data_IF_813685288088
#
_entry.id   IF_813685288088
#
_cell.length_a   1.000
_cell.length_b   1.000
_cell.length_c   1.000
_cell.angle_alpha   90.00
_cell.angle_beta   90.00
_cell.angle_gamma   90.00
#
_symmetry.space_group_name_H-M   'P 1'
#
loop_
_entity.id
_entity.type
_entity.pdbx_description
1 polymer ?
#
# COMPACT_ATOMS: atom_id res chain seq x y z
N UNK A 1 26.99 -9.17 -19.26
CA UNK A 1 25.59 -8.89 -19.32
C UNK A 1 25.16 -9.72 -19.63
N UNK A 2 23.97 -10.06 -19.23
CA UNK A 2 22.94 -10.89 -19.67
C UNK A 2 22.79 -10.36 -21.23
N UNK A 3 22.10 -11.32 -21.72
CA UNK A 3 21.98 -11.64 -23.47
C UNK A 3 20.75 -12.11 -23.61
N UNK A 4 19.78 -13.24 -22.83
CA UNK A 4 19.05 -13.79 -23.12
C UNK A 4 18.08 -14.16 -22.06
N UNK A 5 16.53 -14.69 -22.48
CA UNK A 5 15.69 -15.23 -21.21
C UNK A 5 16.34 -16.42 -20.27
N UNK A 6 17.16 -17.29 -20.92
CA UNK A 6 17.68 -18.52 -20.00
C UNK A 6 18.83 -17.76 -18.74
N UNK A 7 19.56 -16.99 -19.21
CA UNK A 7 20.55 -16.02 -18.23
C UNK A 7 19.76 -15.57 -16.90
N UNK A 8 18.33 -15.29 -17.39
CA UNK A 8 17.41 -14.40 -16.49
C UNK A 8 17.17 -14.95 -15.27
N UNK A 9 16.75 -16.69 -15.75
CA UNK A 9 16.19 -17.68 -14.80
C UNK A 9 17.06 -17.73 -13.59
N UNK A 10 17.95 -17.46 -12.78
CA UNK A 10 18.36 -17.41 -11.32
C UNK A 10 18.16 -16.27 -10.56
N UNK A 11 17.64 -14.76 -11.13
CA UNK A 11 17.40 -13.62 -10.85
C UNK A 11 15.38 -13.73 -10.77
N UNK A 12 15.29 -14.70 -11.61
CA UNK A 12 13.59 -14.52 -11.66
C UNK A 12 12.93 -15.38 -10.39
N UNK A 13 11.64 -14.68 -10.19
CA UNK A 13 10.92 -15.39 -8.94
C UNK A 13 11.65 -15.75 -7.81
N UNK A 14 10.80 -16.94 -7.22
CA UNK A 14 11.90 -17.70 -5.66
C UNK A 14 13.15 -17.62 -6.05
N UNK A 15 13.55 -17.93 -7.15
CA UNK A 15 14.94 -18.38 -7.37
C UNK A 15 16.34 -17.08 -7.04
N UNK A 16 15.72 -15.98 -7.19
CA UNK A 16 16.14 -14.57 -7.65
C UNK A 16 16.57 -14.45 -5.80
N UNK A 17 16.55 -15.03 -4.65
CA UNK A 17 16.94 -14.85 -3.40
C UNK A 17 18.04 -16.13 -3.28
N UNK A 18 18.37 -16.92 -4.40
CA UNK A 18 19.58 -16.97 -4.52
C UNK A 18 21.33 -16.31 -4.53
N UNK A 19 20.63 -15.38 -5.25
CA UNK A 19 21.46 -14.53 -6.14
C UNK A 19 21.90 -13.16 -4.79
N UNK A 20 21.17 -12.87 -3.90
CA UNK A 20 21.45 -12.26 -2.42
C UNK A 20 22.27 -12.75 -1.57
N UNK A 21 23.82 -11.71 -1.50
CA UNK A 21 24.45 -12.78 -0.68
C UNK A 21 24.28 -12.08 0.46
N UNK A 22 23.31 -10.55 0.97
CA UNK A 22 23.30 -10.24 2.72
C UNK A 22 21.88 -11.33 3.07
N UNK A 23 21.91 -12.13 4.02
CA UNK A 23 21.21 -12.81 4.95
C UNK A 23 19.98 -12.11 4.98
N UNK A 24 20.00 -10.94 5.73
CA UNK A 24 18.88 -10.27 6.17
C UNK A 24 17.60 -9.61 4.81
N UNK A 25 18.22 -9.43 3.68
CA UNK A 25 17.73 -8.95 2.07
C UNK A 25 16.61 -10.15 1.64
N UNK A 26 17.89 -11.48 1.77
CA UNK A 26 17.55 -12.68 1.51
C UNK A 26 16.40 -13.12 2.37
N UNK A 27 16.35 -12.86 3.63
CA UNK A 27 15.28 -13.44 4.45
C UNK A 27 13.65 -12.81 4.64
N UNK A 28 14.45 -11.02 4.31
CA UNK A 28 13.20 -10.21 3.85
C UNK A 28 12.13 -10.23 2.29
N UNK A 29 13.20 -10.95 1.53
CA UNK A 29 12.51 -11.39 0.10
C UNK A 29 11.64 -12.78 0.65
N UNK A 30 12.08 -13.68 0.80
CA UNK A 30 11.31 -14.99 1.09
C UNK A 30 10.28 -14.61 1.92
N UNK A 31 10.63 -13.59 2.97
CA UNK A 31 8.97 -13.72 4.13
C UNK A 31 8.11 -12.51 3.24
N UNK A 32 8.28 -11.90 2.05
CA UNK A 32 7.56 -10.80 1.57
C UNK A 32 6.69 -12.12 0.35
N UNK A 33 7.44 -13.26 -0.68
CA UNK A 33 6.99 -13.93 -1.32
C UNK A 33 5.60 -14.74 -0.46
N UNK A 34 6.22 -15.19 1.10
CA UNK A 34 5.54 -15.64 1.72
C UNK A 34 3.84 -15.36 1.89
N UNK A 35 4.30 -13.89 2.52
CA UNK A 35 3.30 -13.03 3.09
C UNK A 35 2.13 -12.90 1.56
N UNK A 36 2.80 -12.49 0.31
CA UNK A 36 1.80 -12.46 -0.86
C UNK A 36 1.30 -13.94 -1.44
N UNK A 37 1.50 -15.24 -1.01
CA UNK A 37 1.36 -16.20 -1.39
C UNK A 37 -0.43 -16.75 -0.47
N UNK A 38 -0.11 -15.86 1.24
CA UNK A 38 -1.18 -15.99 2.10
C UNK A 38 -2.33 -15.02 2.08
N UNK A 39 -2.00 -13.68 1.43
CA UNK A 39 -2.01 -12.69 1.20
C UNK A 39 -3.59 -12.89 -0.38
N UNK A 40 -3.26 -13.93 -1.25
CA UNK A 40 -3.71 -13.17 -2.60
C UNK A 40 -3.86 -15.46 -3.10
N UNK A 41 -3.68 -16.63 -2.17
CA UNK A 41 -3.47 -17.89 -2.86
C UNK A 41 -3.14 -18.03 -4.13
N UNK A 42 -3.31 -18.50 -5.28
CA UNK A 42 -2.50 -18.37 -6.68
C UNK A 42 -3.34 -17.88 -7.14
N UNK A 43 -4.15 -16.44 -6.84
CA UNK A 43 -4.38 -15.85 -7.11
C UNK A 43 -3.49 -14.53 -8.80
N UNK A 44 -3.89 -14.28 -9.33
CA UNK A 44 -3.43 -13.09 -10.54
C UNK A 44 -2.16 -12.55 -9.86
N UNK A 45 -2.50 -11.57 -9.06
CA UNK A 45 -1.02 -11.14 -8.15
C UNK A 45 0.08 -12.06 -7.41
N UNK A 46 -0.11 -13.13 -7.09
CA UNK A 46 0.49 -14.11 -6.72
C UNK A 46 1.12 -14.66 -7.89
N UNK A 47 0.45 -15.16 -8.76
CA UNK A 47 1.13 -15.79 -9.95
C UNK A 47 2.44 -14.73 -10.63
N UNK A 48 1.97 -13.43 -10.70
CA UNK A 48 2.86 -12.87 -11.58
C UNK A 48 4.09 -12.74 -10.60
N UNK A 49 4.47 -12.77 -9.04
CA UNK A 49 6.01 -13.13 -8.69
C UNK A 49 6.13 -14.24 -9.15
N UNK A 50 5.82 -15.00 -10.00
CA UNK A 50 6.72 -16.35 -10.27
C UNK A 50 7.50 -15.93 -11.40
N UNK A 51 7.10 -14.44 -11.98
CA UNK A 51 7.47 -14.15 -13.31
C UNK A 51 8.41 -13.33 -13.19
N UNK A 52 8.67 -12.57 -12.14
CA UNK A 52 9.12 -11.34 -11.60
C UNK A 52 11.30 -11.43 -11.68
N UNK A 53 11.25 -10.49 -12.28
CA UNK A 53 12.72 -10.35 -12.32
C UNK A 53 13.57 -9.31 -11.79
N UNK A 54 14.65 -9.51 -10.86
CA UNK A 54 15.47 -8.47 -10.11
C UNK A 54 16.29 -7.52 -10.89
N UNK A 55 15.90 -6.37 -10.86
CA UNK A 55 16.42 -5.04 -11.45
C UNK A 55 18.03 -4.81 -10.32
N UNK A 56 18.82 -5.50 -11.52
CA UNK A 56 19.90 -4.98 -10.53
C UNK A 56 21.08 -4.67 -11.76
N UNK A 57 22.11 -4.06 -12.03
CA UNK A 57 23.44 -4.57 -12.42
C UNK A 57 23.59 -5.59 -13.62
N UNK A 58 23.46 -6.43 -13.50
CA UNK A 58 23.51 -8.01 -13.88
C UNK A 58 22.42 -7.87 -15.18
N UNK A 59 21.06 -7.31 -15.14
CA UNK A 59 19.88 -7.75 -15.93
C UNK A 59 19.28 -6.22 -16.72
N UNK A 60 19.84 -4.77 -16.00
CA UNK A 60 19.41 -3.85 -16.50
C UNK A 60 19.32 -3.33 -17.67
N UNK A 61 20.04 -3.66 -18.43
CA UNK A 61 20.28 -3.20 -19.64
C UNK A 61 19.05 -4.35 -20.72
N UNK A 62 19.73 -5.53 -20.32
CA UNK A 62 17.80 -6.43 -21.09
C UNK A 62 16.90 -6.24 -20.58
N UNK A 63 16.64 -6.26 -19.17
CA UNK A 63 15.42 -5.45 -18.60
C UNK A 63 14.86 -3.87 -19.21
N UNK A 64 15.57 -3.05 -19.59
CA UNK A 64 15.11 -1.80 -20.44
C UNK A 64 15.27 -1.93 -22.00
N UNK A 65 15.85 -2.85 -22.44
CA UNK A 65 15.87 -2.95 -24.12
C UNK A 65 15.28 -3.85 -24.59
N UNK A 66 15.11 -5.57 -23.71
CA UNK A 66 14.70 -6.59 -24.26
C UNK A 66 13.57 -7.20 -23.16
N UNK A 67 13.08 -6.86 -22.57
CA UNK A 67 12.65 -7.88 -21.76
C UNK A 67 10.96 -7.70 -22.09
N UNK A 68 10.27 -5.94 -21.63
CA UNK A 68 9.26 -5.81 -22.01
C UNK A 68 9.14 -5.44 -23.54
N UNK A 69 7.90 -5.52 -24.09
CA UNK A 69 7.60 -5.53 -25.53
C UNK A 69 7.50 -3.90 -25.72
N UNK A 70 8.10 -3.08 -26.38
CA UNK A 70 7.65 -1.26 -26.54
C UNK A 70 6.57 -1.38 -27.82
N UNK A 71 5.48 -2.63 -28.04
CA UNK A 71 4.25 -2.35 -28.27
C UNK A 71 3.32 -3.22 -27.33
N UNK A 72 2.38 -3.24 -27.74
CA UNK A 72 1.32 -3.46 -26.87
C UNK A 72 0.58 -4.64 -27.98
N UNK A 73 0.17 -5.51 -27.23
CA UNK A 73 -0.61 -6.69 -27.73
C UNK A 73 -2.58 -6.76 -27.92
N UNK A 74 -2.66 -5.77 -27.28
CA UNK A 74 -3.93 -5.86 -27.19
C UNK A 74 -4.95 -5.54 -28.30
N UNK A 75 -6.01 -6.41 -27.98
CA UNK A 75 -7.05 -6.43 -29.25
C UNK A 75 -8.22 -5.85 -29.10
N UNK A 76 -8.24 -4.38 -29.56
CA UNK A 76 -9.92 -3.73 -29.38
C UNK A 76 -10.75 -5.06 -29.58
N UNK A 77 -12.08 -4.58 -28.85
CA UNK A 77 -13.18 -5.18 -28.81
C UNK A 77 -13.12 -6.60 -27.91
N UNK A 78 -11.92 -6.80 -27.03
CA UNK A 78 -11.90 -8.05 -26.17
C UNK A 78 -12.39 -7.77 -24.85
N UNK A 79 -12.20 -6.40 -24.32
CA UNK A 79 -12.52 -5.98 -23.02
C UNK A 79 -13.00 -4.60 -22.91
N UNK A 80 -14.72 -4.65 -23.50
CA UNK A 80 -15.67 -3.43 -23.87
C UNK A 80 -15.70 -2.27 -23.04
N UNK A 81 -15.96 -3.13 -21.73
CA UNK A 81 -16.16 -2.00 -20.29
C UNK A 81 -14.75 -1.39 -20.04
N UNK A 82 -13.64 -2.18 -20.07
CA UNK A 82 -12.46 -1.46 -19.95
C UNK A 82 -12.11 0.20 -21.03
N UNK A 83 -12.17 -0.86 -22.69
CA UNK A 83 -12.34 -0.01 -23.63
C UNK A 83 -13.10 1.79 -23.39
N UNK A 84 -14.27 1.22 -22.90
CA UNK A 84 -15.00 2.50 -22.83
C UNK A 84 -14.52 3.68 -21.76
N UNK A 85 -14.41 2.98 -20.92
CA UNK A 85 -13.70 3.62 -19.33
C UNK A 85 -12.13 4.22 -20.04
N UNK A 86 -11.15 3.67 -20.69
CA UNK A 86 -10.15 3.77 -21.27
C UNK A 86 -9.74 5.35 -22.24
N UNK A 87 -11.27 5.23 -23.11
CA UNK A 87 -11.77 6.41 -24.45
C UNK A 87 -12.61 7.40 -23.37
N UNK A 88 -13.01 7.55 -22.30
CA UNK A 88 -13.89 8.69 -21.46
C UNK A 88 -12.45 9.30 -21.01
N UNK A 89 -11.39 8.71 -20.13
CA UNK A 89 -10.47 9.31 -19.31
C UNK A 89 -9.44 10.03 -20.23
N UNK A 90 -9.06 9.29 -20.95
CA UNK A 90 -8.29 10.02 -22.38
C UNK A 90 -8.59 10.55 -23.49
N UNK A 91 -10.30 11.28 -23.29
CA UNK A 91 -10.40 12.16 -24.16
C UNK A 91 -9.91 13.81 -24.04
N UNK A 92 -9.60 14.25 -25.37
CA UNK A 92 -9.12 15.10 -25.20
C UNK A 92 -7.29 15.60 -25.10
N UNK A 93 -7.11 14.00 -24.45
CA UNK A 93 -5.32 13.73 -25.10
C UNK A 93 -4.34 13.65 -25.76
N UNK A 94 -4.02 14.62 -26.19
CA UNK A 94 -3.37 14.73 -27.48
C UNK A 94 -1.85 13.86 -27.40
N UNK A 95 -1.49 13.29 -26.55
CA UNK A 95 -0.24 12.69 -26.43
C UNK A 95 -0.25 11.52 -25.20
N UNK A 96 0.77 10.37 -25.47
CA UNK A 96 0.80 9.88 -24.76
C UNK A 96 1.06 9.71 -23.16
N UNK A 97 1.72 10.58 -23.03
CA UNK A 97 2.21 10.98 -21.47
C UNK A 97 1.27 11.40 -20.92
N UNK A 98 0.37 12.21 -21.83
CA UNK A 98 -1.14 13.03 -21.10
C UNK A 98 -2.39 11.67 -20.71
N UNK A 99 -2.04 10.68 -21.53
CA UNK A 99 -3.08 9.57 -21.43
C UNK A 99 -2.58 8.69 -19.79
N UNK A 100 -1.32 8.94 -20.18
CA UNK A 100 -0.78 7.90 -18.97
C UNK A 100 -1.00 8.71 -17.68
N UNK A 101 -0.82 10.06 -17.72
CA UNK A 101 -1.20 10.89 -15.90
C UNK A 101 -2.30 11.12 -15.85
N UNK A 102 -3.43 10.63 -17.03
CA UNK A 102 -4.97 10.62 -16.65
C UNK A 102 -5.52 9.75 -16.32
N UNK A 103 -5.09 8.24 -16.88
CA UNK A 103 -5.33 6.78 -16.24
C UNK A 103 -4.67 6.83 -14.67
N UNK A 104 -3.13 7.19 -14.76
CA UNK A 104 -2.87 7.31 -12.95
C UNK A 104 -3.85 7.97 -12.22
N UNK A 105 -4.05 9.23 -12.68
CA UNK A 105 -5.15 9.86 -11.78
C UNK A 105 -6.35 9.35 -11.25
N UNK A 106 -6.99 8.38 -12.27
CA UNK A 106 -8.13 7.90 -12.32
C UNK A 106 -8.03 6.23 -11.41
N UNK A 107 -6.86 5.79 -11.78
CA UNK A 107 -6.52 4.60 -10.78
C UNK A 107 -6.52 4.75 -9.30
N UNK A 108 -5.29 6.30 -9.33
CA UNK A 108 -5.13 6.87 -7.53
C UNK A 108 -6.45 7.44 -6.92
N UNK A 109 -7.29 7.45 -7.83
CA UNK A 109 -8.52 8.03 -7.49
C UNK A 109 -9.72 7.09 -6.99
N UNK A 110 -9.20 5.91 -7.48
CA UNK A 110 -10.56 4.68 -7.27
C UNK A 110 -10.51 4.48 -5.72
N UNK A 111 -10.20 4.55 -4.58
CA UNK A 111 -9.93 4.58 -3.41
C UNK A 111 -11.73 5.08 -2.78
N UNK A 112 -11.88 6.56 -3.93
CA UNK A 112 -12.89 7.72 -3.13
C UNK A 112 -14.02 6.90 -3.29
N UNK A 113 -14.42 6.07 -4.59
CA UNK A 113 -15.67 5.07 -4.52
C UNK A 113 -16.50 4.73 -3.41
N UNK A 114 -15.64 3.66 -2.69
CA UNK A 114 -16.20 3.31 -1.13
C UNK A 114 -15.34 3.74 -0.21
N UNK A 115 -15.30 5.14 0.02
CA UNK A 115 -14.37 5.84 1.09
C UNK A 115 -13.18 4.73 1.66
N UNK A 116 -12.40 4.63 0.62
CA UNK A 116 -11.01 3.10 0.92
C UNK A 116 -11.70 1.89 1.96
N UNK A 117 -12.97 1.10 1.41
CA UNK A 117 -13.25 0.37 2.12
C UNK A 117 -12.32 -0.95 1.44
N UNK A 118 -11.96 -1.97 1.94
CA UNK A 118 -11.56 -2.51 1.14
C UNK A 118 -12.74 -3.90 1.12
N UNK A 119 -13.05 -4.44 0.31
CA UNK A 119 -14.15 -5.16 -0.19
C UNK A 119 -13.41 -6.85 0.33
N UNK A 120 -13.30 -7.06 -0.80
CA UNK A 120 -12.23 -7.75 -1.32
C UNK A 120 -10.76 -7.79 -1.55
N UNK A 121 -10.06 -8.95 -1.93
CA UNK A 121 -7.99 -9.30 -2.09
C UNK A 121 -8.60 -9.55 -3.46
N UNK A 122 -7.67 -8.91 -4.64
CA UNK A 122 -7.80 -10.06 -6.09
C UNK A 122 -9.24 -9.00 -6.74
N UNK A 123 -9.83 -10.27 -8.27
CA UNK A 123 -10.50 -9.99 -9.21
C UNK A 123 -9.63 -9.46 -10.49
N UNK A 124 -10.75 -9.34 -11.27
CA UNK A 124 -10.36 -8.67 -13.05
C UNK A 124 -10.54 -6.87 -12.61
N UNK A 125 -10.14 -6.91 -13.34
CA UNK A 125 -9.28 -5.27 -13.84
C UNK A 125 -10.50 -4.70 -13.91
N UNK A 126 -12.15 -5.01 -13.85
CA UNK A 126 -13.48 -4.65 -14.32
C UNK A 126 -13.80 -4.85 -12.38
N UNK A 127 -13.30 -5.86 -11.92
CA UNK A 127 -13.80 -5.89 -10.63
C UNK A 127 -13.30 -5.08 -9.69
N UNK A 128 -12.14 -4.44 -9.92
CA UNK A 128 -10.95 -3.74 -9.13
C UNK A 128 -11.77 -2.09 -9.21
N UNK A 129 -12.36 -2.17 -10.63
CA UNK A 129 -12.97 -0.33 -10.69
C UNK A 129 -14.11 -0.50 -10.01
N UNK A 130 -15.14 -1.38 -9.78
CA UNK A 130 -16.61 -1.53 -9.59
C UNK A 130 -16.11 -1.30 -8.04
N UNK A 131 -15.31 -1.83 -7.44
CA UNK A 131 -15.10 -2.10 -5.93
C UNK A 131 -14.66 -0.93 -5.66
N UNK A 132 -13.86 0.03 -6.01
CA UNK A 132 -12.73 0.90 -5.67
C UNK A 132 -11.69 0.90 -4.87
N UNK A 133 -11.03 -0.01 -5.68
CA UNK A 133 -9.47 -0.45 -5.42
C UNK A 133 -8.74 0.14 -5.31
N UNK A 134 -8.01 0.01 -4.14
CA UNK A 134 -6.71 0.60 -3.23
C UNK A 134 -5.25 0.32 -2.98
N UNK A 135 -5.32 -1.09 -2.91
CA UNK A 135 -4.48 -2.04 -2.94
C UNK A 135 -3.36 -1.44 -4.04
N UNK A 136 -1.86 -1.36 -3.79
CA UNK A 136 -0.93 -0.83 -4.78
C UNK A 136 -0.51 -2.04 -5.87
N UNK A 137 -0.33 -3.43 -5.27
CA UNK A 137 -0.38 -5.01 -6.42
C UNK A 137 -1.55 -4.75 -7.47
N UNK A 138 -2.84 -4.49 -7.17
CA UNK A 138 -4.03 -4.62 -8.23
C UNK A 138 -4.24 -3.49 -8.71
N UNK A 139 -3.97 -1.86 -8.42
CA UNK A 139 -3.88 -0.73 -8.97
C UNK A 139 -2.65 -0.61 -10.23
N UNK A 140 -1.33 -1.26 -9.86
CA UNK A 140 -0.34 -1.32 -10.61
C UNK A 140 -0.55 -2.12 -11.74
N UNK A 141 -1.17 -3.21 -11.44
CA UNK A 141 -1.94 -4.21 -12.55
C UNK A 141 -2.93 -3.65 -13.46
N UNK A 142 -3.85 -2.88 -12.29
CA UNK A 142 -5.09 -2.27 -13.18
C UNK A 142 -4.87 -1.12 -14.19
N UNK A 143 -3.57 -0.46 -13.68
CA UNK A 143 -3.06 0.77 -14.43
C UNK A 143 -2.27 0.15 -15.79
N UNK A 144 -1.38 -0.77 -15.97
CA UNK A 144 -0.39 -1.64 -16.56
C UNK A 144 -2.17 -1.87 -17.90
N UNK A 145 -3.16 -2.72 -17.32
CA UNK A 145 -4.36 -3.18 -18.09
C UNK A 145 -4.88 -1.53 -18.63
N UNK A 146 -4.86 -0.54 -18.54
CA UNK A 146 -5.46 0.63 -18.89
C UNK A 146 -4.43 1.07 -20.19
N UNK A 147 -3.47 1.17 -19.66
CA UNK A 147 -2.34 1.66 -20.03
C UNK A 147 -2.19 0.96 -21.38
N UNK A 148 -2.11 -0.37 -21.71
CA UNK A 148 -2.18 -1.21 -22.87
C UNK A 148 -3.24 -0.69 -23.49
N UNK A 149 -4.70 -0.69 -23.36
CA UNK A 149 -5.73 -0.34 -24.01
C UNK A 149 -5.39 0.60 -24.68
N UNK A 150 -5.09 1.84 -23.95
CA UNK A 150 -4.47 3.50 -24.48
C UNK A 150 -3.56 3.07 -25.89
N UNK A 151 -2.73 2.10 -26.17
CA UNK A 151 -1.68 1.82 -26.99
C UNK A 151 -0.30 2.07 -25.83
N UNK A 152 -0.36 2.05 -24.82
CA UNK A 152 1.02 1.99 -23.67
C UNK A 152 1.53 1.04 -23.48
N UNK A 153 2.84 0.62 -23.69
CA UNK A 153 3.14 -0.28 -23.29
C UNK A 153 3.84 -0.21 -21.31
N UNK A 154 3.16 -1.28 -20.95
CA UNK A 154 3.52 -0.50 -19.39
C UNK A 154 4.14 -2.39 -19.17
N UNK A 155 4.64 -2.13 -17.55
CA UNK A 155 5.21 -3.38 -16.61
C UNK A 155 4.45 -3.06 -15.33
N UNK A 156 5.10 -4.01 -14.74
CA UNK A 156 4.66 -4.07 -13.12
C UNK A 156 5.85 -4.20 -12.20
N UNK A 157 6.33 -3.31 -11.43
CA UNK A 157 7.25 -2.81 -10.69
C UNK A 157 6.93 -3.47 -9.43
N UNK A 158 8.09 -3.90 -8.23
CA UNK A 158 7.81 -4.27 -6.82
C UNK A 158 9.00 -3.90 -6.42
N UNK A 159 8.71 -2.90 -5.29
CA UNK A 159 9.55 -2.86 -4.14
C UNK A 159 9.56 -3.84 -3.16
N UNK A 160 10.67 -5.20 -3.09
CA UNK A 160 10.20 -6.16 -2.29
C UNK A 160 9.92 -5.98 -0.98
N UNK A 161 11.42 -5.29 -0.11
CA UNK A 161 11.39 -5.41 0.97
C UNK A 161 10.92 -4.18 1.77
N UNK A 162 10.44 -3.07 0.66
CA UNK A 162 9.58 -2.23 1.35
C UNK A 162 8.53 -2.51 1.48
N UNK A 163 7.72 -2.95 0.39
CA UNK A 163 6.71 -3.53 -0.11
C UNK A 163 5.48 -2.53 -0.55
N UNK A 164 5.59 -2.68 -1.39
CA UNK A 164 5.17 -1.69 -2.38
C UNK A 164 5.22 -2.36 -4.10
N UNK A 165 4.18 -2.02 -5.05
CA UNK A 165 3.83 -2.03 -5.98
C UNK A 165 3.30 -1.27 -6.57
N UNK A 166 3.90 -0.87 -7.93
CA UNK A 166 3.76 0.16 -9.07
C UNK A 166 3.75 0.05 -10.52
N UNK A 167 4.47 0.66 -11.47
CA UNK A 167 4.31 0.59 -12.77
C UNK A 167 5.63 1.63 -13.21
N UNK A 168 6.09 1.12 -14.68
CA UNK A 168 6.64 1.58 -15.59
C UNK A 168 6.10 1.63 -16.71
N UNK A 169 5.95 2.89 -17.57
CA UNK A 169 4.95 3.03 -18.84
C UNK A 169 6.01 3.25 -20.10
N UNK A 170 6.06 3.36 -21.36
CA UNK A 170 7.12 3.52 -22.29
C UNK A 170 6.01 4.64 -22.88
N UNK A 171 6.86 5.64 -22.36
CA UNK A 171 6.28 7.14 -22.95
C UNK A 171 7.50 7.73 -23.90
N UNK A 172 7.27 7.93 -25.25
CA UNK A 172 8.26 9.20 -25.78
C UNK A 172 9.64 8.59 -26.06
N UNK A 173 9.61 7.23 -26.02
CA UNK A 173 11.09 6.40 -26.43
C UNK A 173 11.66 6.08 -25.42
N UNK A 174 11.24 6.43 -24.12
CA UNK A 174 11.95 5.71 -22.84
C UNK A 174 10.91 5.27 -21.63
N UNK A 175 11.43 4.63 -21.06
CA UNK A 175 10.03 3.94 -19.56
C UNK A 175 10.53 5.29 -18.61
N UNK A 176 8.97 5.18 -18.11
CA UNK A 176 8.48 6.09 -16.99
C UNK A 176 8.38 5.79 -15.70
N UNK A 177 8.57 5.63 -14.35
CA UNK A 177 8.00 5.34 -13.14
C UNK A 177 6.96 6.13 -12.76
N UNK A 178 5.90 5.18 -12.80
CA UNK A 178 4.70 5.88 -12.42
C UNK A 178 4.11 5.12 -10.94
N UNK A 179 3.71 5.64 -10.05
CA UNK A 179 3.19 4.98 -8.74
C UNK A 179 1.57 5.27 -9.23
N UNK A 180 0.14 4.58 -9.51
CA UNK A 180 -0.97 5.11 -9.45
C UNK A 180 -1.79 4.54 -8.12
N UNK A 181 -1.25 4.28 -7.61
CA UNK A 181 -1.73 4.41 -5.97
C UNK A 181 -1.59 5.75 -5.35
N UNK A 182 -0.38 6.51 -5.62
CA UNK A 182 -0.15 7.44 -4.87
C UNK A 182 -0.65 8.61 -5.88
N UNK A 183 0.02 8.51 -7.16
CA UNK A 183 0.50 9.59 -7.74
C UNK A 183 1.44 10.05 -8.21
N UNK A 184 2.21 9.22 -8.02
CA UNK A 184 4.17 9.45 -7.79
C UNK A 184 4.73 9.77 -8.81
N UNK A 185 6.14 10.38 -9.42
CA UNK A 185 6.59 10.10 -10.63
C UNK A 185 7.93 10.78 -10.11
N UNK A 186 8.97 10.96 -10.79
CA UNK A 186 10.00 11.83 -10.77
C UNK A 186 9.88 12.42 -12.05
N UNK A 187 10.76 13.61 -12.60
CA UNK A 187 11.26 13.96 -13.56
C UNK A 187 13.19 14.67 -13.34
N UNK A 188 14.07 14.87 -14.40
CA UNK A 188 14.56 15.44 -14.38
C UNK A 188 14.52 16.70 -14.51
N UNK A 189 15.62 17.66 -14.14
CA UNK A 189 15.59 19.11 -14.33
C UNK A 189 15.02 19.77 -15.88
N UNK A 190 15.06 18.55 -16.65
CA UNK A 190 14.95 18.93 -18.20
C UNK A 190 13.27 18.60 -18.72
N UNK A 191 12.80 18.28 -17.62
CA UNK A 191 11.09 17.84 -17.47
C UNK A 191 11.03 16.55 -18.01
N UNK A 192 11.82 15.70 -18.19
CA UNK A 192 12.04 14.43 -18.65
C UNK A 192 11.18 13.39 -18.09
N UNK A 193 10.43 12.44 -17.73
CA UNK A 193 10.36 11.20 -17.00
C UNK A 193 11.15 10.37 -16.86
N UNK A 194 11.51 9.80 -15.33
CA UNK A 194 12.48 9.18 -15.04
C UNK A 194 12.21 7.72 -14.57
N UNK A 195 13.02 6.67 -14.60
CA UNK A 195 12.95 5.16 -14.38
C UNK A 195 13.38 5.03 -13.55
N UNK A 196 12.42 3.65 -12.46
CA UNK A 196 13.08 3.18 -11.42
C UNK A 196 14.83 3.47 -11.10
N UNK A 197 15.49 2.46 -11.94
CA UNK A 197 16.74 2.39 -12.23
C UNK A 197 17.33 4.04 -11.75
N UNK A 198 16.81 5.04 -12.60
CA UNK A 198 17.58 6.25 -12.35
C UNK A 198 17.17 6.75 -11.08
N UNK A 199 16.04 7.18 -9.94
CA UNK A 199 15.75 7.19 -9.14
C UNK A 199 16.11 7.19 -7.84
N UNK A 200 16.39 5.41 -8.29
CA UNK A 200 17.65 4.56 -7.15
C UNK A 200 18.69 5.23 -7.18
N UNK A 201 19.47 5.26 -7.84
CA UNK A 201 20.73 5.72 -7.96
C UNK A 201 20.65 7.22 -7.98
N UNK A 202 19.73 8.01 -8.02
CA UNK A 202 19.95 9.57 -7.97
C UNK A 202 18.67 9.59 -7.43
N UNK A 203 18.98 9.32 -5.91
CA UNK A 203 17.71 9.50 -4.82
C UNK A 203 17.28 11.36 -4.72
N UNK A 204 18.34 12.14 -4.89
CA UNK A 204 18.64 13.76 -5.30
C UNK A 204 17.52 14.46 -5.63
N UNK A 205 17.17 12.87 -6.88
CA UNK A 205 16.06 13.99 -7.85
C UNK A 205 14.38 14.17 -7.06
N UNK A 206 14.72 13.41 -5.82
CA UNK A 206 13.33 13.99 -4.96
C UNK A 206 13.39 15.27 -4.31
N UNK A 207 13.92 16.39 -4.29
CA UNK A 207 14.73 17.24 -3.99
C UNK A 207 14.11 18.25 -5.12
N UNK A 208 14.49 18.12 -6.48
CA UNK A 208 14.19 18.45 -7.02
C UNK A 208 13.01 18.53 -8.26
N UNK A 209 11.81 18.07 -7.83
CA UNK A 209 10.83 18.16 -8.18
C UNK A 209 9.68 19.76 -8.05
N UNK A 210 9.19 20.00 -8.99
CA UNK A 210 8.27 21.45 -8.76
C UNK A 210 7.10 20.84 -8.03
N UNK A 211 6.04 22.25 -8.18
CA UNK A 211 4.71 21.89 -7.67
C UNK A 211 4.19 20.95 -8.09
N UNK A 212 4.41 21.19 -9.71
CA UNK A 212 3.41 20.04 -11.08
C UNK A 212 3.51 18.94 -10.48
N UNK A 213 4.46 18.33 -10.11
CA UNK A 213 4.68 16.99 -9.65
C UNK A 213 4.32 16.69 -8.33
N UNK A 214 4.46 17.38 -7.31
CA UNK A 214 3.94 17.59 -6.01
C UNK A 214 2.70 17.57 -6.01
N UNK A 215 1.65 18.14 -7.06
CA UNK A 215 0.10 18.05 -7.08
C UNK A 215 -0.71 16.92 -7.69
N UNK A 216 0.45 16.39 -8.09
CA UNK A 216 -0.04 14.73 -8.64
C UNK A 216 -0.11 14.07 -7.81
N UNK A 217 0.43 13.86 -5.93
CA UNK A 217 0.02 12.91 -5.22
C UNK A 217 -2.01 13.33 -4.66
N UNK A 218 -2.03 12.21 -4.71
CA UNK A 218 -3.23 11.87 -3.56
C UNK A 218 -3.56 12.70 -2.36
N UNK A 219 -4.83 13.32 -2.20
CA UNK A 219 -4.87 13.36 -0.77
C UNK A 219 -5.07 12.75 0.24
N UNK A 220 -4.60 11.54 0.47
CA UNK A 220 -3.85 10.58 1.45
C UNK A 220 -2.79 10.78 1.56
N UNK A 221 -1.75 11.60 1.34
CA UNK A 221 -0.70 11.66 1.33
C UNK A 221 -0.07 13.40 1.37
N UNK A 222 1.37 13.51 1.73
CA UNK A 222 2.40 14.92 1.48
C UNK A 222 2.96 13.93 1.14
N UNK A 223 3.95 15.32 0.18
CA UNK A 223 4.90 15.09 -0.69
C UNK A 223 6.45 14.72 0.57
N UNK A 224 6.46 15.35 1.58
CA UNK A 224 7.21 15.01 2.52
C UNK A 224 7.46 13.42 3.41
N UNK A 225 6.32 13.16 3.75
CA UNK A 225 6.18 11.79 3.66
C UNK A 225 6.39 11.01 2.76
N UNK A 226 6.29 10.86 1.40
CA UNK A 226 6.43 9.81 0.38
C UNK A 226 8.12 10.30 0.19
N UNK A 227 8.70 11.28 0.35
CA UNK A 227 9.85 11.84 -0.38
C UNK A 227 10.96 11.08 1.28
N UNK A 228 10.41 11.27 2.10
CA UNK A 228 10.85 10.39 3.42
C UNK A 228 10.81 8.66 3.49
N UNK A 229 9.72 8.61 3.23
CA UNK A 229 9.45 6.92 3.56
C UNK A 229 10.31 5.92 1.38
N UNK A 230 10.39 7.00 0.84
CA UNK A 230 10.58 6.23 -0.58
C UNK A 230 12.24 6.43 -0.16
N UNK A 231 12.78 7.93 0.50
CA UNK A 231 13.90 7.28 0.61
C UNK A 231 15.11 6.43 1.78
N UNK A 232 13.79 6.24 2.72
CA UNK A 232 13.73 5.19 3.96
C UNK A 232 13.93 3.53 3.12
N UNK A 233 12.93 3.38 2.70
CA UNK A 233 12.64 2.15 2.04
C UNK A 233 12.41 1.95 0.65
N UNK A 234 12.00 2.18 -0.26
CA UNK A 234 11.23 2.09 -1.59
C UNK A 234 12.81 2.25 -2.28
N UNK A 235 13.80 3.31 -2.26
CA UNK A 235 14.35 3.61 -3.14
C UNK A 235 15.91 3.38 -2.14
N UNK A 236 15.89 3.06 -0.91
CA UNK A 236 17.25 2.79 0.03
C UNK A 236 17.98 1.87 -0.74
N UNK A 237 19.38 2.00 -0.87
CA UNK A 237 20.67 1.06 -1.52
C UNK A 237 20.23 -0.39 -1.22
N UNK A 238 20.01 -0.40 0.38
CA UNK A 238 19.16 -2.34 0.72
C UNK A 238 18.23 -3.16 -0.34
N UNK A 239 17.24 -1.65 -0.95
CA UNK A 239 16.01 -2.39 -1.58
C UNK A 239 16.30 -3.52 -2.71
N UNK A 240 15.33 -4.37 -2.89
CA UNK A 240 15.16 -4.97 -3.93
C UNK A 240 14.01 -4.46 -4.90
N UNK A 241 14.09 -4.45 -5.98
CA UNK A 241 13.30 -3.74 -6.63
C UNK A 241 13.33 -5.14 -8.38
N UNK A 242 12.06 -5.73 -8.33
CA UNK A 242 11.84 -6.78 -9.50
C UNK A 242 10.86 -5.97 -10.64
N UNK A 243 11.03 -6.84 -11.93
CA UNK A 243 10.03 -6.31 -12.79
C UNK A 243 9.38 -7.21 -13.50
N UNK A 244 8.27 -7.35 -13.94
CA UNK A 244 7.32 -8.56 -14.23
C UNK A 244 6.45 -7.52 -15.54
N UNK A 245 6.03 -8.56 -16.51
CA UNK A 245 5.23 -8.18 -17.33
C UNK A 245 3.78 -8.80 -17.37
N UNK A 246 2.99 -7.49 -17.85
CA UNK A 246 1.31 -8.12 -17.75
C UNK A 246 0.77 -7.59 -18.67
N UNK A 247 -0.41 -8.61 -19.58
CA UNK A 247 -0.70 -8.17 -20.69
C UNK A 247 -2.09 -8.71 -20.33
N UNK A 248 -3.02 -7.91 -21.02
CA UNK A 248 -4.64 -8.49 -20.94
C UNK A 248 -4.67 -9.49 -22.03
N UNK A 249 -3.78 -9.43 -22.59
CA UNK A 249 -3.46 -10.67 -24.15
C UNK A 249 -3.48 -11.92 -23.61
N UNK A 250 -2.78 -11.85 -22.51
CA UNK A 250 -2.45 -13.18 -21.70
C UNK A 250 -3.51 -13.64 -20.27
N UNK A 251 -4.77 -12.80 -20.31
CA UNK A 251 -5.76 -12.81 -19.46
C UNK A 251 -5.96 -14.04 -18.66
N UNK A 252 -6.33 -15.00 -19.68
CA UNK A 252 -6.98 -15.86 -19.48
C UNK A 252 -6.11 -17.38 -19.44
N UNK A 253 -4.56 -16.74 -19.10
CA UNK A 253 -3.47 -17.70 -18.23
C UNK A 253 -3.34 -17.67 -16.74
N UNK A 254 -4.14 -16.44 -16.50
CA UNK A 254 -3.93 -15.92 -14.93
C UNK A 254 -5.67 -16.33 -14.32
N UNK A 255 -5.31 -16.57 -12.65
CA UNK A 255 -6.54 -16.69 -11.72
C UNK A 255 -6.71 -15.21 -11.46
N UNK A 256 -8.21 -14.95 -11.11
CA UNK A 256 -8.60 -13.67 -10.81
C UNK A 256 -9.40 -13.94 -9.68
N UNK A 257 -9.73 -14.95 -8.84
CA UNK A 257 -10.00 -15.37 -7.66
C UNK A 257 -10.36 -14.29 -6.77
N UNK A 258 -10.99 -13.68 -5.68
CA UNK A 258 -10.99 -12.85 -4.52
C UNK A 258 -10.67 -13.72 -3.56
N UNK A 259 -10.09 -12.81 -2.31
CA UNK A 259 -10.12 -13.79 -1.56
C UNK A 259 -10.62 -12.40 0.00
N UNK A 260 -11.49 -12.90 0.83
CA UNK A 260 -12.19 -12.42 1.81
C UNK A 260 -11.29 -11.89 2.95
N UNK A 261 -11.25 -10.80 4.03
CA UNK A 261 -10.22 -11.01 4.92
C UNK A 261 -10.23 -12.25 6.38
N UNK A 262 -11.75 -12.80 6.14
CA UNK A 262 -11.79 -13.92 6.90
C UNK A 262 -10.59 -15.30 6.07
N UNK A 263 -10.86 -15.24 4.70
CA UNK A 263 -9.90 -16.45 4.09
C UNK A 263 -8.56 -15.71 4.56
N UNK A 264 -8.05 -14.50 4.68
CA UNK A 264 -6.68 -14.04 5.01
C UNK A 264 -6.14 -14.66 6.28
N UNK A 265 -7.29 -14.55 7.48
CA UNK A 265 -7.25 -14.93 8.76
C UNK A 265 -6.54 -16.39 9.17
N UNK A 266 -7.76 -16.88 8.16
CA UNK A 266 -7.58 -18.35 8.25
C UNK A 266 -6.31 -19.01 7.43
N UNK A 267 -5.85 -18.38 6.48
CA UNK A 267 -4.33 -18.52 5.71
C UNK A 267 -3.33 -17.75 6.82
N UNK A 268 -3.30 -17.15 7.85
CA UNK A 268 -2.66 -17.02 8.79
C UNK A 268 -1.45 -15.67 7.89
N UNK A 269 -2.35 -15.21 7.39
CA UNK A 269 -1.58 -13.82 6.51
C UNK A 269 -0.97 -12.76 7.64
N UNK A 270 -1.40 -12.55 9.13
CA UNK A 270 -0.96 -11.91 9.96
C UNK A 270 0.34 -12.28 10.22
N UNK A 271 0.58 -13.20 10.80
CA UNK A 271 1.70 -14.18 11.22
C UNK A 271 3.03 -13.85 10.15
N UNK A 272 2.29 -13.95 8.75
CA UNK A 272 3.42 -13.75 7.64
C UNK A 272 3.72 -12.99 7.35
N UNK A 273 2.70 -11.58 7.41
CA UNK A 273 3.28 -9.94 7.30
C UNK A 273 3.85 -9.70 8.46
N UNK A 274 3.76 -10.32 9.75
CA UNK A 274 4.54 -9.83 10.67
C UNK A 274 5.95 -10.37 10.50
N UNK A 275 6.33 -11.71 9.83
CA UNK A 275 7.49 -12.15 9.73
C UNK A 275 8.15 -11.51 9.16
N UNK A 276 7.36 -10.82 7.59
CA UNK A 276 7.93 -9.68 6.98
C UNK A 276 8.50 -8.29 7.56
N UNK A 277 7.86 -8.17 7.97
CA UNK A 277 8.05 -6.60 8.32
C UNK A 277 8.98 -6.57 9.47
N UNK A 278 8.77 -7.42 10.48
CA UNK A 278 10.13 -7.89 11.37
C UNK A 278 11.63 -7.99 10.44
N UNK A 279 11.47 -8.93 9.27
CA UNK A 279 12.66 -8.69 8.16
C UNK A 279 13.07 -7.54 7.45
N UNK A 280 12.13 -6.80 6.82
CA UNK A 280 12.25 -5.70 6.20
C UNK A 280 12.66 -4.61 6.84
N UNK A 281 12.38 -4.54 8.42
CA UNK A 281 13.29 -3.59 9.17
C UNK A 281 14.56 -3.88 10.00
N UNK A 282 14.99 -5.53 9.77
CA UNK A 282 16.23 -5.55 9.82
C UNK A 282 17.31 -5.14 8.22
N UNK A 283 16.26 -4.89 7.21
CA UNK A 283 17.52 -4.89 6.16
C UNK A 283 17.65 -2.96 6.28
N UNK A 284 16.54 -2.01 6.49
CA UNK A 284 16.95 -0.83 6.47
C UNK A 284 17.39 -0.51 7.95
N UNK A 285 17.82 -1.07 8.94
CA UNK A 285 17.67 -0.45 10.41
C UNK A 285 17.25 0.14 10.98
N UNK A 286 16.07 0.21 10.77
CA UNK A 286 14.55 0.48 10.96
C UNK A 286 13.60 -0.51 11.92
N UNK A 287 14.64 -1.08 13.03
CA UNK A 287 13.77 -2.15 14.46
C UNK A 287 13.44 -1.47 15.55
N UNK A 288 14.07 -0.12 15.53
CA UNK A 288 13.11 0.40 16.60
C UNK A 288 11.78 1.19 16.01
N UNK A 289 11.83 0.58 14.93
CA UNK A 289 10.45 1.52 14.53
C UNK A 289 9.18 0.35 14.03
N UNK A 290 9.65 -0.89 14.31
CA UNK A 290 8.38 -2.27 14.35
C UNK A 290 7.72 -1.71 16.17
N UNK A 291 7.21 -0.84 16.06
CA UNK A 291 6.42 -0.25 17.46
C UNK A 291 5.41 -1.82 17.43
N UNK A 292 5.12 -2.64 18.55
CA UNK A 292 4.30 -3.28 18.39
C UNK A 292 2.94 -2.06 18.54
N UNK A 293 1.51 -3.12 17.70
CA UNK A 293 0.58 -2.52 17.37
C UNK A 293 -0.15 -1.87 18.79
N UNK A 294 -0.64 -0.92 18.87
CA UNK A 294 -0.62 -0.23 20.15
C UNK A 294 -2.12 1.16 19.78
N UNK A 295 -2.68 1.76 20.37
CA UNK A 295 -3.32 2.97 20.20
C UNK A 295 -2.77 4.08 21.31
N UNK A 296 -2.71 5.28 20.34
CA UNK A 296 -2.71 7.03 20.79
C UNK A 296 -4.51 6.51 21.59
N UNK A 297 -4.20 7.47 22.32
CA UNK A 297 -5.24 8.01 23.24
C UNK A 297 -5.02 9.27 22.73
N UNK A 298 -6.65 9.74 22.97
CA UNK A 298 -6.63 11.78 22.70
C UNK A 298 -6.37 12.43 24.62
N UNK A 299 -6.40 11.46 25.55
CA UNK A 299 -6.32 11.73 26.95
C UNK A 299 -4.90 11.44 27.19
N UNK A 300 -4.45 11.93 28.22
CA UNK A 300 -2.89 11.47 28.64
C UNK A 300 -3.00 11.00 30.02
N UNK A 301 -1.54 10.35 30.26
CA UNK A 301 -1.43 9.96 31.65
C UNK A 301 -1.14 11.12 32.64
N UNK A 302 -2.35 10.76 33.44
CA UNK A 302 -1.95 11.57 34.77
C UNK A 302 -3.07 12.93 34.35
N UNK A 303 -3.68 13.25 33.32
CA UNK A 303 -4.89 14.30 33.24
C UNK A 303 -5.93 13.84 33.79
N UNK A 304 -5.95 15.06 34.47
CA UNK A 304 -7.22 15.36 35.24
C UNK A 304 -8.49 15.84 34.30
N UNK A 305 -9.71 14.98 34.26
CA UNK A 305 -10.57 15.45 33.72
C UNK A 305 -11.82 15.53 34.99
N UNK A 306 -12.87 16.00 33.99
CA UNK A 306 -14.32 16.56 34.91
C UNK A 306 -15.46 16.53 34.13
N UNK A 307 -16.39 16.71 34.50
CA UNK A 307 -18.27 16.08 33.76
C UNK A 307 -17.66 15.15 32.27
N UNK A 308 -18.28 15.85 31.15
CA UNK A 308 -18.67 14.81 30.09
C UNK A 308 -17.27 15.11 29.31
N UNK A 309 -16.41 14.40 28.61
CA UNK A 309 -15.43 13.72 28.22
C UNK A 309 -15.57 12.70 27.09
N UNK A 310 -15.13 13.36 26.05
CA UNK A 310 -14.57 11.77 24.88
C UNK A 310 -13.57 11.62 24.10
N UNK A 311 -13.19 9.99 24.85
CA UNK A 311 -11.78 9.41 24.35
C UNK A 311 -11.93 9.33 23.32
N UNK A 312 -10.85 9.33 22.51
CA UNK A 312 -10.51 8.83 20.97
C UNK A 312 -9.10 8.01 21.19
N UNK A 313 -9.34 6.68 20.55
CA UNK A 313 -8.12 5.59 20.06
C UNK A 313 -8.24 5.97 19.07
N UNK A 314 -6.71 6.10 18.49
CA UNK A 314 -6.10 6.25 17.33
C UNK A 314 -5.25 4.70 17.25
N UNK A 315 -5.54 3.89 16.33
CA UNK A 315 -4.61 2.97 16.01
C UNK A 315 -2.90 3.05 15.51
N UNK A 316 -1.74 2.35 16.22
CA UNK A 316 -0.61 2.60 15.75
C UNK A 316 0.08 1.64 14.96
N UNK A 317 0.03 1.34 14.15
CA UNK A 317 1.20 0.56 13.72
C UNK A 317 0.65 -1.10 13.21
N UNK A 318 -0.84 -1.36 13.71
CA UNK A 318 -2.05 -2.62 13.12
C UNK A 318 -1.71 -2.60 11.70
N UNK A 319 -1.74 -3.71 11.35
CA UNK A 319 -1.31 -3.91 9.67
C UNK A 319 -2.74 -4.69 8.92
N UNK A 320 -3.60 -4.89 9.86
CA UNK A 320 -5.43 -4.31 9.17
C UNK A 320 -6.27 -3.34 10.58
N UNK A 321 -6.72 -2.80 10.03
CA UNK A 321 -7.57 -2.32 11.38
C UNK A 321 -8.38 -3.07 12.62
N UNK A 322 -8.31 -2.68 13.45
CA UNK A 322 -8.94 -3.66 14.35
C UNK A 322 -10.30 -3.84 13.79
N UNK A 323 -11.02 -5.11 14.26
CA UNK A 323 -12.20 -4.99 13.83
C UNK A 323 -12.93 -4.96 15.07
N UNK A 324 -12.78 -5.70 16.64
CA UNK A 324 -13.46 -4.83 17.74
C UNK A 324 -12.19 -3.78 18.38
N UNK A 325 -12.96 -2.90 19.32
CA UNK A 325 -12.29 -2.25 20.12
C UNK A 325 -12.74 -1.86 21.30
N UNK A 326 -12.23 -2.58 22.51
CA UNK A 326 -13.12 -2.30 24.27
C UNK A 326 -12.55 -1.28 24.41
N UNK A 327 -13.56 -0.73 25.15
CA UNK A 327 -12.78 0.44 26.07
C UNK A 327 -13.58 0.08 27.58
N UNK A 328 -12.58 -0.48 28.41
CA UNK A 328 -12.51 -0.68 29.99
C UNK A 328 -12.26 0.76 31.28
N UNK A 329 -13.23 1.20 32.03
CA UNK A 329 -12.86 2.25 33.09
C UNK A 329 -12.74 1.27 34.18
N UNK A 330 -11.45 1.20 35.07
CA UNK A 330 -11.09 0.51 36.29
C UNK A 330 -11.57 -1.45 35.87
N UNK A 331 -11.29 -1.59 34.70
CA UNK A 331 -11.52 -2.88 34.39
C UNK A 331 -12.58 -3.43 34.48
N UNK A 332 -13.91 -2.78 34.17
CA UNK A 332 -15.23 -2.55 33.76
C UNK A 332 -15.30 -2.52 32.18
N UNK A 333 -15.77 -2.97 31.73
CA UNK A 333 -16.35 -2.68 29.91
C UNK A 333 -17.04 -1.79 29.76
N UNK A 334 -16.85 -0.59 29.28
CA UNK A 334 -18.24 0.31 29.36
C UNK A 334 -18.38 0.88 28.10
N UNK A 335 -17.54 0.47 27.18
CA UNK A 335 -18.12 0.35 25.88
C UNK A 335 -17.55 -0.89 24.66
N UNK A 336 -18.21 -1.84 23.97
CA UNK A 336 -17.40 -2.57 22.96
C UNK A 336 -18.07 -2.38 21.70
N UNK A 337 -16.91 -1.89 20.84
CA UNK A 337 -17.77 -1.15 19.90
C UNK A 337 -17.89 -2.55 18.19
N UNK A 338 -18.81 -3.32 17.80
CA UNK A 338 -19.11 -3.81 16.66
C UNK A 338 -18.72 -3.06 15.52
N UNK A 339 -18.72 -1.54 15.16
CA UNK A 339 -19.08 -1.19 13.68
C UNK A 339 -18.30 0.28 13.70
N UNK A 340 -17.27 0.16 12.52
CA UNK A 340 -16.35 0.83 11.87
C UNK A 340 -17.29 2.36 11.81
N UNK A 341 -16.36 3.50 12.39
CA UNK A 341 -16.54 4.96 11.91
C UNK A 341 -16.48 5.48 10.74
N UNK A 342 -16.79 5.19 9.10
CA UNK A 342 -16.41 5.95 8.09
C UNK A 342 -15.54 7.46 8.42
N UNK A 343 -14.49 7.75 8.08
CA UNK A 343 -13.75 8.31 8.13
C UNK A 343 -14.04 10.06 7.66
N UNK A 344 -15.39 10.01 6.81
CA UNK A 344 -16.35 11.33 6.52
C UNK A 344 -17.24 11.69 7.66
N UNK A 345 -17.04 11.28 9.19
CA UNK A 345 -17.87 12.32 10.45
C UNK A 345 -17.28 12.71 11.28
N UNK A 346 -15.74 12.73 10.76
CA UNK A 346 -14.26 13.12 12.10
C UNK A 346 -14.37 14.67 11.53
N UNK A 347 -14.66 15.55 11.18
CA UNK A 347 -14.06 17.00 10.63
C UNK A 347 -13.03 17.36 11.55
N UNK A 348 -11.95 17.44 11.29
CA UNK A 348 -10.76 17.43 11.79
C UNK A 348 -9.92 17.15 13.13
N UNK A 349 -9.13 15.87 12.57
CA UNK A 349 -8.12 15.60 13.32
C UNK A 349 -7.50 13.87 12.83
N UNK A 350 -7.01 13.60 11.16
CA UNK A 350 -6.10 12.79 11.08
C UNK A 350 -5.36 13.55 9.91
N UNK A 351 -4.06 13.45 10.18
CA UNK A 351 -3.18 13.42 8.91
C UNK A 351 -2.95 12.12 8.30
N UNK A 352 -3.05 11.74 7.56
CA UNK A 352 -2.81 10.46 6.73
C UNK A 352 -4.12 8.93 6.41
N UNK A 353 -5.12 9.37 7.02
CA UNK A 353 -6.65 8.72 7.09
C UNK A 353 -6.30 7.30 7.54
N UNK A 354 -5.88 7.30 9.03
CA UNK A 354 -5.92 6.64 9.73
C UNK A 354 -7.13 6.18 10.43
N UNK A 355 -7.92 5.11 10.62
CA UNK A 355 -9.29 5.15 11.51
C UNK A 355 -8.77 5.45 12.88
N UNK A 356 -9.88 5.75 13.17
CA UNK A 356 -9.99 6.50 14.93
C UNK A 356 -11.43 5.75 15.57
N UNK A 357 -10.94 5.27 16.89
CA UNK A 357 -12.51 4.41 17.47
C UNK A 357 -12.69 5.45 18.42
N UNK A 358 -14.00 5.83 18.84
CA UNK A 358 -14.52 6.46 19.95
C UNK A 358 -14.96 5.43 21.37
N UNK A 359 -14.49 6.18 22.47
CA UNK A 359 -15.91 5.60 23.63
C UNK A 359 -16.35 5.65 23.30
N UNK A 360 -18.07 5.21 23.17
CA UNK A 360 -19.34 5.91 22.89
C UNK A 360 -19.61 6.80 21.63
N UNK A 361 -19.08 6.09 20.73
CA UNK A 361 -19.67 6.19 19.29
C UNK A 361 -20.32 7.62 18.86
N UNK A 362 -20.93 8.13 17.53
CA UNK A 362 -21.40 8.77 17.36
C UNK A 362 -21.70 10.28 18.08
N UNK A 363 -21.17 10.47 18.98
CA UNK A 363 -21.37 11.80 19.58
C UNK A 363 -21.99 11.45 21.13
N UNK A 364 -21.83 10.45 22.08
CA UNK A 364 -21.41 10.42 23.26
C UNK A 364 -20.14 10.01 23.97
N UNK A 365 -20.15 10.61 25.15
CA UNK A 365 -19.22 11.29 26.04
C UNK A 365 -19.28 10.56 27.18
N UNK A 366 -18.30 9.99 27.82
CA UNK A 366 -17.80 9.66 29.34
C UNK A 366 -18.12 10.56 30.29
N UNK A 367 -19.14 10.48 30.97
CA UNK A 367 -19.82 11.61 32.25
C UNK A 367 -18.46 10.66 33.41
N UNK A 368 -17.68 11.54 33.61
CA UNK A 368 -16.88 11.47 35.15
C UNK A 368 -17.93 11.60 36.17
N UNK A 369 -18.55 12.21 36.45
CA UNK A 369 -19.64 12.50 37.32
C UNK A 369 -20.45 11.13 37.55
N UNK A 370 -19.85 9.98 37.07
CA UNK A 370 -20.76 8.77 37.59
C UNK A 370 -19.96 7.97 37.93
N UNK A 371 -18.61 8.55 38.49
CA UNK A 371 -17.66 8.02 38.84
C UNK A 371 -17.22 8.26 40.42
N UNK A 372 -16.19 8.26 41.38
CA UNK A 372 -15.86 8.63 42.32
C UNK A 372 -14.54 9.37 42.07
N UNK A 373 -14.67 10.72 42.77
CA UNK A 373 -13.16 11.52 42.15
C UNK A 373 -11.91 10.63 43.17
N UNK A 374 -10.94 10.75 42.01
CA UNK A 374 -9.51 9.84 42.51
C UNK A 374 -9.25 9.39 41.16
N UNK A 375 -8.17 8.60 41.28
CA UNK A 375 -7.32 7.53 40.09
C UNK A 375 -8.07 6.61 39.00
N UNK A 376 -8.33 7.37 37.91
CA UNK A 376 -9.05 6.03 37.30
C UNK A 376 -8.23 5.84 36.12
N UNK A 377 -7.80 3.65 35.82
CA UNK A 377 -7.57 3.68 34.76
C UNK A 377 -8.49 3.32 33.51
N UNK A 378 -7.95 4.19 32.34
CA UNK A 378 -9.02 3.86 31.07
C UNK A 378 -7.80 2.86 30.48
N UNK A 379 -8.57 1.67 29.92
CA UNK A 379 -7.92 0.63 29.18
C UNK A 379 -8.68 0.86 27.53
N UNK A 380 -7.90 0.54 26.40
CA UNK A 380 -8.26 0.09 25.36
C UNK A 380 -7.53 -0.74 24.74
N UNK A 381 -8.57 -1.74 24.75
CA UNK A 381 -7.75 -3.38 23.97
C UNK A 381 -8.99 -3.40 22.78
N UNK A 382 -8.23 -4.56 21.89
CA UNK A 382 -8.43 -4.63 20.83
C UNK A 382 -8.10 -6.24 21.02
N UNK A 383 -8.52 -7.51 20.12
CA UNK A 383 -8.11 -9.34 20.19
C UNK A 383 -8.29 -9.17 18.71
N UNK A 384 -6.86 -9.16 18.82
CA UNK A 384 -6.24 -9.84 17.04
C UNK A 384 -6.07 -11.26 16.98
N UNK A 385 -6.39 -11.69 16.04
CA UNK A 385 -6.70 -13.11 16.22
C UNK A 385 -4.86 -14.13 16.26
N UNK A 386 -4.19 -13.04 15.60
CA UNK A 386 -2.80 -13.74 15.21
C UNK A 386 -1.74 -12.52 16.37
N UNK A 387 -1.99 -12.00 17.48
CA UNK A 387 -1.30 -11.63 18.00
C UNK A 387 -1.62 -11.28 19.79
N UNK A 388 -3.08 -11.96 19.91
CA UNK A 388 -3.53 -12.18 21.30
C UNK A 388 -4.21 -10.01 21.62
N UNK A 389 -4.69 -10.31 22.81
CA UNK A 389 -5.04 -8.91 23.35
C UNK A 389 -4.14 -7.77 22.90
N UNK A 390 -3.97 -6.77 22.80
CA UNK A 390 -3.66 -5.85 22.53
C UNK A 390 -4.13 -4.60 23.51
N UNK A 391 -3.36 -4.10 24.73
CA UNK A 391 -3.89 -3.26 25.47
C UNK A 391 -3.19 -2.09 25.63
N UNK A 392 -4.09 -1.01 25.63
CA UNK A 392 -3.38 0.50 26.39
C UNK A 392 -3.63 1.00 27.12
N UNK A 393 -3.29 1.26 28.64
CA UNK A 393 -3.69 1.54 29.55
C UNK A 393 -3.39 3.81 29.83
N UNK A 394 -4.17 4.29 30.50
CA UNK A 394 -3.76 6.00 30.28
C UNK A 394 -4.58 5.62 31.90
N UNK A 395 -3.38 6.28 32.79
CA UNK A 395 -4.41 6.47 34.31
C UNK A 395 -4.62 8.46 33.96
N UNK A 396 -5.83 8.45 34.38
CA UNK A 396 -6.65 9.87 34.92
C UNK A 396 -7.19 10.09 36.20
N UNK A 397 -6.90 11.44 37.00
CA UNK A 397 -7.72 12.05 37.72
C UNK A 397 -8.93 12.57 37.56
N UNK A 398 -10.00 11.67 38.13
CA UNK A 398 -11.16 12.40 38.31
C UNK A 398 -11.77 13.61 39.50
N UNK A 399 -12.30 14.88 38.83
CA UNK A 399 -12.24 15.95 40.01
C UNK A 399 -13.37 16.20 39.54
N UNK A 400 -14.64 15.61 40.11
CA UNK A 400 -15.85 16.30 39.78
C UNK A 400 -16.29 17.77 41.23
N UNK A 401 -16.94 18.66 41.24
CA UNK A 401 -17.02 19.77 41.72
C UNK A 401 -18.79 19.28 42.71
#
# INVERSE_FOLDING_TARGET
MIQSWVELEPYTGLKAAGMLQDEAQRTAYVCNWEQLKRNYGDNVDFQLLHKQVMLRRETVDFLYQQFTPTQTCFQVGTRPYLEQIVSEITDGCGSDGQKAFALMRFTRSLYQKNAGLQLFYGGTEEELIKKGEQLCECLGRLYVALCEIAGIPGRILMHVIGGHIVAEVYIEGKWAYMDPRIGFHCRWPDGSLTTAWEIWHHPELFDMQDDTVKDELSARWTWEDRVRSNRARLFHPREIIVVTNYSLSDARSYNYNWLTSIDLARNGFTAANRKYRTAAAKVFGLTDLVDKPSFILSIKEGQVVHGSISIIATPKNFTVPPVEVDFYIDGQLVYSNPGMIPIGELHNYVEGGVRTYTCFGAGEMWDTTTVENGSHTITVCTQEADIGLISVDVHVDVHNS
#
